data_IF_157608194851
#
_entry.id   IF_157608194851
#
_cell.length_a   1.000
_cell.length_b   1.000
_cell.length_c   1.000
_cell.angle_alpha   90.00
_cell.angle_beta   90.00
_cell.angle_gamma   90.00
#
_symmetry.space_group_name_H-M   'P 1'
#
loop_
_entity.id
_entity.type
_entity.pdbx_description
1 polymer ?
#
# COMPACT_ATOMS: atom_id res chain seq x y z
N UNK A 1 9.01 -3.53 25.94
CA UNK A 1 9.21 -3.23 24.81
C UNK A 1 10.50 -2.24 24.66
N UNK A 2 11.35 -2.14 23.89
CA UNK A 2 12.44 -1.26 24.06
C UNK A 2 11.38 0.55 23.39
N UNK A 3 11.52 1.30 24.35
CA UNK A 3 10.92 2.77 24.55
C UNK A 3 11.28 3.00 22.62
N UNK A 4 9.88 3.65 22.50
CA UNK A 4 10.23 3.98 20.71
C UNK A 4 10.30 5.76 21.20
N UNK A 5 11.07 6.10 20.61
CA UNK A 5 10.96 7.73 20.71
C UNK A 5 11.18 8.30 19.49
N UNK A 6 9.98 9.18 18.90
CA UNK A 6 9.86 10.49 17.75
C UNK A 6 10.33 11.22 17.74
N UNK A 7 11.48 11.36 16.82
CA UNK A 7 11.96 12.52 16.77
C UNK A 7 11.44 13.40 15.95
N UNK A 8 11.05 14.56 15.90
CA UNK A 8 10.44 15.53 14.90
C UNK A 8 11.81 16.69 14.42
N UNK A 9 11.70 16.79 12.84
CA UNK A 9 12.91 18.04 12.86
C UNK A 9 12.09 18.47 12.10
N UNK A 10 11.90 20.24 12.40
CA UNK A 10 10.87 20.85 11.48
C UNK A 10 11.53 22.07 10.83
N UNK A 11 11.07 22.40 9.41
CA UNK A 11 11.73 23.62 8.61
C UNK A 11 10.91 24.77 9.12
N UNK A 12 11.36 25.55 9.57
CA UNK A 12 10.83 26.51 10.06
C UNK A 12 10.81 27.84 9.24
N UNK A 13 9.25 28.65 9.10
CA UNK A 13 9.47 30.14 8.57
C UNK A 13 8.37 30.98 9.31
N UNK A 14 8.07 31.93 8.78
CA UNK A 14 7.22 32.71 9.80
C UNK A 14 6.16 32.17 9.91
N UNK A 15 5.43 31.50 9.69
CA UNK A 15 3.81 30.75 9.98
C UNK A 15 4.70 30.04 10.95
N UNK A 16 4.28 29.42 12.43
CA UNK A 16 4.78 28.59 13.07
C UNK A 16 3.09 27.59 13.29
N UNK A 17 2.08 28.02 13.01
CA UNK A 17 0.58 27.14 13.56
C UNK A 17 0.90 25.47 12.92
N UNK A 18 1.55 25.19 11.89
CA UNK A 18 1.41 23.81 11.40
C UNK A 18 2.11 23.34 12.66
N UNK A 19 3.01 23.50 12.85
CA UNK A 19 3.82 22.44 14.00
C UNK A 19 3.20 22.19 14.92
N UNK A 20 2.38 22.64 15.51
CA UNK A 20 1.38 21.87 16.88
C UNK A 20 0.41 20.95 16.29
N UNK A 21 0.41 21.23 15.36
CA UNK A 21 -0.79 19.97 14.86
C UNK A 21 0.14 18.71 14.16
N UNK A 22 1.61 18.69 13.84
CA UNK A 22 1.96 17.70 13.78
C UNK A 22 3.40 16.77 14.43
N UNK A 23 3.15 17.98 15.67
CA UNK A 23 3.91 17.47 16.64
C UNK A 23 2.81 16.38 17.51
N UNK A 24 1.83 17.10 17.50
CA UNK A 24 0.32 16.26 18.48
C UNK A 24 -0.29 14.76 17.55
N UNK A 25 -0.37 14.89 16.58
CA UNK A 25 -1.03 13.70 15.73
C UNK A 25 0.11 12.61 15.68
N UNK A 26 1.23 13.19 15.90
CA UNK A 26 2.00 12.05 14.94
C UNK A 26 2.98 11.88 16.31
N UNK A 27 2.43 11.83 17.51
CA UNK A 27 2.83 11.65 18.99
C UNK A 27 4.78 11.80 19.03
N UNK A 28 4.67 12.96 18.79
CA UNK A 28 6.31 13.54 18.88
C UNK A 28 6.66 13.39 20.68
N UNK A 29 8.05 13.23 20.22
CA UNK A 29 8.77 13.02 21.59
C UNK A 29 10.03 13.90 21.97
N UNK A 30 10.49 14.52 20.61
CA UNK A 30 11.60 15.40 20.83
C UNK A 30 11.22 16.53 19.66
N UNK A 31 11.50 17.45 19.70
CA UNK A 31 11.54 18.27 18.48
C UNK A 31 12.74 18.92 18.39
N UNK A 32 13.05 19.33 17.19
CA UNK A 32 14.00 20.27 16.85
C UNK A 32 13.96 20.95 15.48
N UNK A 33 14.39 22.04 15.67
CA UNK A 33 14.04 23.25 14.68
C UNK A 33 15.35 23.55 14.01
N UNK A 34 14.62 23.34 12.28
CA UNK A 34 15.52 23.96 11.98
C UNK A 34 14.98 25.66 10.40
N UNK A 35 15.86 26.64 11.00
CA UNK A 35 15.06 27.60 10.10
C UNK A 35 16.49 28.45 9.44
N UNK A 36 15.85 30.09 9.17
CA UNK A 36 17.27 30.57 8.55
C UNK A 36 17.74 31.57 9.72
N UNK A 37 19.34 32.06 9.67
CA UNK A 37 19.83 33.38 10.88
C UNK A 37 18.94 34.33 11.17
N UNK A 38 17.54 34.53 9.78
CA UNK A 38 17.18 35.96 10.12
C UNK A 38 15.59 35.49 11.00
N UNK A 39 15.12 34.52 10.57
CA UNK A 39 13.91 33.81 11.17
C UNK A 39 14.73 33.38 12.70
N UNK A 40 15.86 32.96 13.12
CA UNK A 40 16.55 32.72 14.40
C UNK A 40 15.98 34.22 15.08
N UNK A 41 16.17 34.86 14.64
CA UNK A 41 16.52 36.22 14.83
C UNK A 41 15.31 37.07 15.19
N UNK A 42 14.27 37.11 14.34
CA UNK A 42 13.00 37.77 14.14
C UNK A 42 12.25 37.26 15.50
N UNK A 43 12.27 35.54 15.42
CA UNK A 43 11.38 34.82 16.11
C UNK A 43 11.51 33.86 17.47
N UNK A 44 10.99 33.79 18.45
CA UNK A 44 11.39 33.46 19.69
C UNK A 44 10.94 31.90 19.58
N UNK A 45 12.17 31.69 18.96
CA UNK A 45 11.77 29.94 18.88
C UNK A 45 11.94 28.77 20.02
N UNK A 46 12.62 29.55 20.98
CA UNK A 46 13.18 28.65 22.44
C UNK A 46 12.03 28.84 23.36
N UNK A 47 11.00 30.11 23.21
CA UNK A 47 9.79 30.32 24.15
C UNK A 47 8.87 29.40 23.39
N UNK A 48 8.79 29.10 21.97
CA UNK A 48 7.71 28.55 21.07
C UNK A 48 8.23 26.69 21.68
N UNK A 49 9.52 26.44 21.64
CA UNK A 49 9.39 25.44 21.95
C UNK A 49 9.32 24.90 23.45
N UNK A 50 9.47 25.89 24.52
CA UNK A 50 9.30 25.42 25.82
C UNK A 50 7.60 25.67 26.13
N UNK A 51 6.69 26.39 25.12
CA UNK A 51 5.64 26.42 25.16
C UNK A 51 5.01 25.38 24.59
N UNK A 52 5.65 24.32 23.68
CA UNK A 52 5.60 23.09 22.76
C UNK A 52 5.40 22.15 24.27
N UNK A 53 6.96 22.04 24.58
CA UNK A 53 7.55 21.24 26.13
C UNK A 53 6.14 21.29 26.61
N UNK A 54 5.96 21.89 27.26
CA UNK A 54 4.83 22.18 28.54
C UNK A 54 3.35 21.70 28.24
N UNK A 55 2.88 21.97 26.60
CA UNK A 55 1.27 22.12 26.54
C UNK A 55 1.51 20.39 26.20
N UNK A 56 2.56 19.72 25.29
CA UNK A 56 2.28 18.46 25.17
C UNK A 56 3.38 17.39 25.49
N UNK A 57 4.15 18.05 26.82
CA UNK A 57 4.33 17.40 27.12
C UNK A 57 6.06 16.44 26.57
N UNK A 58 6.53 16.98 25.35
CA UNK A 58 7.64 16.94 25.26
C UNK A 58 8.96 17.52 24.92
N UNK A 59 10.15 17.37 24.48
CA UNK A 59 11.57 17.46 25.10
C UNK A 59 11.91 18.28 23.89
N UNK A 60 12.38 19.88 24.15
CA UNK A 60 13.08 20.76 23.56
C UNK A 60 14.15 20.16 22.68
N UNK A 61 14.59 20.17 21.37
CA UNK A 61 15.53 19.49 20.80
C UNK A 61 16.38 20.90 20.55
N UNK A 62 17.07 21.03 19.41
CA UNK A 62 18.08 22.13 19.02
C UNK A 62 17.55 22.74 18.32
N UNK A 63 17.86 24.04 17.84
CA UNK A 63 17.76 25.11 17.29
C UNK A 63 18.78 25.32 15.97
N UNK A 64 18.96 24.91 14.84
CA UNK A 64 19.55 25.00 13.94
C UNK A 64 19.22 26.23 13.12
N UNK A 65 20.40 26.49 12.55
CA UNK A 65 19.78 28.00 11.49
C UNK A 65 20.63 27.89 10.09
N UNK A 66 19.86 28.10 9.18
CA UNK A 66 20.65 28.12 7.56
C UNK A 66 21.42 29.86 7.36
N UNK A 67 22.42 30.02 6.89
CA UNK A 67 23.18 31.37 6.72
C UNK A 67 22.27 31.85 5.37
N UNK A 68 21.51 33.22 5.73
CA UNK A 68 20.58 33.96 5.47
C UNK A 68 20.88 33.48 3.79
N UNK A 69 22.69 34.28 3.35
CA UNK A 69 23.50 33.92 2.04
C UNK A 69 22.96 32.26 1.49
N UNK A 70 22.94 31.84 2.08
CA UNK A 70 22.87 30.23 1.61
C UNK A 70 21.23 30.10 1.66
N UNK A 71 20.16 30.43 1.78
CA UNK A 71 19.03 29.97 1.90
C UNK A 71 18.27 29.55 0.69
N UNK A 72 19.13 30.22 -0.64
CA UNK A 72 18.30 30.01 -1.47
C UNK A 72 19.62 29.75 -2.60
N UNK A 73 20.81 28.95 -2.29
CA UNK A 73 21.72 28.63 -2.93
C UNK A 73 21.68 27.27 -3.09
N UNK A 74 22.44 26.60 -3.87
CA UNK A 74 22.57 25.13 -3.88
C UNK A 74 23.22 24.45 -2.60
N UNK A 75 24.09 24.99 -1.46
CA UNK A 75 24.53 24.96 -0.77
C UNK A 75 23.70 24.70 0.50
N UNK A 76 22.44 25.43 0.25
CA UNK A 76 21.40 25.12 1.61
C UNK A 76 20.72 23.61 1.48
N UNK A 77 20.98 22.80 0.29
CA UNK A 77 20.61 21.57 0.61
C UNK A 77 21.93 20.49 1.64
N UNK A 78 22.93 20.82 0.91
CA UNK A 78 24.18 20.46 2.04
C UNK A 78 24.19 20.76 3.37
N UNK A 79 23.42 22.07 3.73
CA UNK A 79 23.17 22.31 4.96
C UNK A 79 22.79 21.50 5.67
N UNK A 80 21.24 21.48 5.05
CA UNK A 80 20.41 20.81 5.66
C UNK A 80 20.45 19.08 6.03
N UNK A 81 20.80 18.87 4.98
CA UNK A 81 21.28 17.34 4.97
C UNK A 81 22.29 17.37 6.03
N UNK A 82 22.85 18.11 6.38
CA UNK A 82 24.55 18.02 7.57
C UNK A 82 23.43 17.87 8.80
N UNK A 83 22.72 18.96 8.91
CA UNK A 83 22.02 19.04 10.41
C UNK A 83 21.46 18.17 10.52
N UNK A 84 20.78 17.90 9.95
CA UNK A 84 19.76 16.62 10.05
C UNK A 84 20.13 15.04 10.55
N UNK A 85 21.55 14.96 9.70
CA UNK A 85 22.84 13.93 9.93
C UNK A 85 23.25 14.43 12.00
N UNK A 86 23.20 15.65 12.23
CA UNK A 86 23.69 16.07 13.13
C UNK A 86 22.95 16.14 14.37
N UNK A 87 21.80 15.87 13.93
CA UNK A 87 20.68 15.61 14.66
C UNK A 87 19.86 14.31 14.93
N UNK A 88 20.62 13.29 14.09
CA UNK A 88 19.76 11.88 13.97
C UNK A 88 21.31 11.16 15.27
N UNK A 89 22.01 11.90 14.66
CA UNK A 89 23.38 11.34 15.52
C UNK A 89 23.27 11.50 17.03
N UNK A 90 22.84 12.47 17.57
CA UNK A 90 23.08 13.11 18.53
C UNK A 90 21.70 12.30 19.18
N UNK A 91 20.50 12.58 19.10
CA UNK A 91 19.38 11.39 19.27
C UNK A 91 19.63 10.21 19.39
N UNK A 92 20.57 9.39 18.42
CA UNK A 92 20.41 8.03 18.08
C UNK A 92 22.01 7.86 19.21
N UNK A 93 22.51 8.29 19.76
CA UNK A 93 23.99 7.88 20.63
C UNK A 93 24.58 7.05 19.46
N UNK A 94 24.31 6.83 18.25
CA UNK A 94 24.80 5.58 17.69
C UNK A 94 25.58 6.47 16.22
N UNK A 95 26.87 5.83 15.69
CA UNK A 95 26.69 6.13 14.54
C UNK A 95 26.14 5.52 13.37
N UNK A 96 25.68 5.97 12.35
CA UNK A 96 24.65 5.53 11.24
C UNK A 96 25.34 5.15 10.47
N UNK A 97 25.69 3.41 10.83
CA UNK A 97 25.89 2.66 10.21
C UNK A 97 24.63 2.14 9.31
N UNK A 98 25.37 2.95 7.81
CA UNK A 98 24.90 2.14 6.65
C UNK A 98 25.58 2.51 5.17
N UNK A 99 26.40 3.66 5.84
CA UNK A 99 27.89 3.52 4.64
C UNK A 99 28.62 2.32 4.85
N UNK A 100 29.14 1.30 3.83
CA UNK A 100 29.59 0.12 3.72
C UNK A 100 31.19 0.14 4.74
N UNK A 101 30.39 -1.57 5.32
CA UNK A 101 32.15 -1.14 5.64
C UNK A 101 32.80 -1.63 4.30
N UNK A 102 33.82 -1.00 4.10
CA UNK A 102 35.35 -0.92 3.47
C UNK A 102 36.12 -0.60 4.70
N UNK A 103 36.84 -1.48 5.43
CA UNK A 103 38.15 -1.10 6.01
C UNK A 103 38.98 -0.11 5.43
N UNK A 104 38.75 1.20 5.39
CA UNK A 104 39.86 1.74 5.63
C UNK A 104 40.57 2.14 6.64
N UNK A 105 42.02 1.31 6.21
CA UNK A 105 42.85 1.32 7.40
C UNK A 105 42.82 2.55 8.37
N UNK A 106 42.64 2.95 9.33
CA UNK A 106 43.26 3.74 10.39
C UNK A 106 41.67 4.51 11.34
N UNK A 107 40.21 3.84 10.44
CA UNK A 107 39.08 4.57 11.52
C UNK A 107 38.86 3.02 12.26
N UNK A 108 38.91 3.34 13.52
CA UNK A 108 38.31 2.50 14.55
C UNK A 108 36.55 2.86 14.83
N UNK A 109 35.99 2.22 13.34
CA UNK A 109 34.44 2.37 13.62
C UNK A 109 34.29 1.15 14.52
N UNK A 110 33.38 1.30 16.16
CA UNK A 110 33.45 0.11 17.24
C UNK A 110 32.32 -0.86 16.50
N UNK A 111 32.59 -2.17 17.03
CA UNK A 111 31.55 -2.49 16.09
C UNK A 111 30.41 -2.40 16.83
N UNK A 112 29.05 -2.94 16.36
CA UNK A 112 27.55 -2.35 16.57
C UNK A 112 27.68 -3.45 18.13
N UNK A 113 27.95 -2.73 19.43
CA UNK A 113 27.46 -3.07 20.34
C UNK A 113 25.95 -3.61 20.33
N UNK A 114 25.49 -5.24 20.97
CA UNK A 114 25.19 -6.07 20.97
C UNK A 114 23.70 -5.29 21.47
N UNK A 115 22.45 -5.15 21.35
CA UNK A 115 21.47 -4.42 21.65
C UNK A 115 21.67 -4.70 23.06
N UNK A 116 21.72 -3.38 23.97
CA UNK A 116 21.09 -3.34 25.10
C UNK A 116 19.52 -3.40 25.28
N UNK A 117 18.86 -4.03 26.46
CA UNK A 117 17.67 -4.12 26.92
C UNK A 117 17.48 -2.25 27.33
N UNK A 118 17.96 -1.47 27.39
CA UNK A 118 17.83 -0.14 27.62
C UNK A 118 17.69 1.37 25.93
N UNK A 119 17.88 0.09 25.11
CA UNK A 119 18.12 0.99 23.84
C UNK A 119 16.85 1.19 23.59
N UNK A 120 17.03 2.52 23.42
CA UNK A 120 15.64 4.04 22.79
C UNK A 120 15.79 3.90 21.31
N UNK A 121 15.36 3.33 20.64
CA UNK A 121 14.76 3.36 18.73
C UNK A 121 14.04 5.00 18.24
N UNK A 122 14.91 5.66 18.15
CA UNK A 122 14.33 6.50 17.98
C UNK A 122 13.90 6.42 16.32
N UNK A 123 12.27 7.05 16.21
CA UNK A 123 11.86 6.95 14.59
C UNK A 123 12.06 8.10 14.32
N UNK A 124 12.26 8.85 13.40
CA UNK A 124 12.58 10.24 12.81
C UNK A 124 11.22 10.90 11.76
N UNK A 125 10.94 12.16 12.13
CA UNK A 125 9.90 12.74 11.13
C UNK A 125 10.24 14.17 11.34
N UNK A 126 10.29 14.09 9.61
CA UNK A 126 10.66 15.54 8.76
C UNK A 126 9.84 16.56 8.51
N UNK A 127 9.09 17.88 8.97
CA UNK A 127 8.34 18.27 8.86
C UNK A 127 8.48 19.31 7.80
N UNK A 128 8.25 19.14 6.91
CA UNK A 128 8.60 20.72 5.32
C UNK A 128 7.24 21.79 5.34
N UNK A 129 6.47 21.48 5.55
CA UNK A 129 5.42 22.48 5.87
C UNK A 129 5.96 23.85 6.11
N UNK A 130 6.87 24.30 7.00
CA UNK A 130 7.28 25.61 7.09
C UNK A 130 8.92 25.79 6.14
N UNK A 131 9.21 26.96 6.68
CA UNK A 131 10.51 27.48 5.69
C UNK A 131 10.37 27.67 4.41
N UNK A 132 11.27 27.63 3.32
CA UNK A 132 11.42 28.18 2.30
C UNK A 132 11.12 26.60 1.56
N UNK A 133 10.43 27.07 -0.33
CA UNK A 133 10.61 25.76 -0.78
C UNK A 133 11.62 24.90 -1.30
N UNK A 134 12.98 25.47 -1.22
CA UNK A 134 14.18 25.19 -1.31
C UNK A 134 14.73 23.98 0.32
N UNK A 135 14.08 24.64 1.38
CA UNK A 135 14.58 24.20 2.63
C UNK A 135 13.32 23.05 2.50
N UNK A 136 12.13 22.89 2.14
CA UNK A 136 11.14 21.88 1.54
C UNK A 136 11.59 21.17 1.11
N UNK A 137 12.06 20.90 0.18
CA UNK A 137 12.87 20.17 -1.13
C UNK A 137 13.80 19.64 -0.27
N UNK A 138 15.03 20.13 0.09
CA UNK A 138 15.85 19.73 1.13
C UNK A 138 16.10 18.44 2.22
N UNK A 139 14.44 19.27 2.80
CA UNK A 139 14.27 18.41 3.80
C UNK A 139 13.75 17.20 3.88
N UNK A 140 12.97 16.77 2.05
CA UNK A 140 12.12 15.80 1.98
C UNK A 140 13.27 14.74 1.27
N UNK A 141 14.44 15.52 0.58
CA UNK A 141 16.07 14.61 0.41
C UNK A 141 16.64 14.05 1.46
N UNK A 142 16.81 14.23 2.14
CA UNK A 142 17.39 14.19 3.93
C UNK A 142 16.67 13.30 4.34
N UNK A 143 15.35 13.39 4.55
CA UNK A 143 14.15 12.53 5.30
C UNK A 143 14.34 11.39 4.21
N UNK A 144 14.76 10.90 2.83
CA UNK A 144 14.79 9.75 2.00
C UNK A 144 16.43 9.11 2.38
N UNK A 145 17.46 10.01 2.53
CA UNK A 145 18.44 9.67 2.67
C UNK A 145 19.06 8.96 4.12
N UNK A 146 18.05 9.28 5.05
CA UNK A 146 18.38 8.83 6.36
C UNK A 146 17.02 7.67 6.74
N UNK A 147 16.03 7.51 5.90
CA UNK A 147 15.11 6.34 6.18
C UNK A 147 14.27 7.70 7.05
N UNK A 148 14.12 8.77 7.12
CA UNK A 148 13.21 9.55 8.36
C UNK A 148 11.70 9.53 7.48
N UNK A 149 10.50 9.53 7.87
CA UNK A 149 9.11 9.84 7.70
C UNK A 149 8.80 11.57 7.02
N UNK A 150 9.12 11.84 6.01
CA UNK A 150 8.66 13.14 5.91
C UNK A 150 7.31 13.24 5.39
N UNK A 151 6.92 14.83 6.17
CA UNK A 151 5.44 15.19 6.44
C UNK A 151 5.09 16.73 6.03
N UNK A 152 4.38 16.77 5.60
CA UNK A 152 3.56 18.24 5.40
C UNK A 152 2.29 18.34 6.13
N UNK A 153 1.78 19.61 6.60
CA UNK A 153 0.20 19.85 7.03
C UNK A 153 -0.72 20.48 6.05
N UNK A 154 -1.79 19.29 5.68
CA UNK A 154 -2.85 19.75 4.86
C UNK A 154 -3.76 20.50 6.14
N UNK A 155 -3.40 21.69 5.78
CA UNK A 155 -4.76 22.96 5.89
C UNK A 155 -5.68 23.07 5.28
N UNK A 156 -7.15 23.12 6.01
CA UNK A 156 -8.35 23.54 5.14
C UNK A 156 -8.53 24.85 4.72
N UNK A 157 -8.46 24.98 3.67
CA UNK A 157 -8.63 26.36 3.11
C UNK A 157 -9.31 27.17 4.04
N UNK A 158 -9.21 28.37 4.05
CA UNK A 158 -10.67 29.72 5.16
C UNK A 158 -10.65 28.53 6.44
N UNK A 159 -10.10 27.55 6.84
CA UNK A 159 -10.70 27.49 7.66
C UNK A 159 -9.96 27.63 9.67
N UNK A 160 -9.69 26.81 10.39
CA UNK A 160 -8.92 27.44 12.12
C UNK A 160 -7.81 27.06 11.36
N UNK A 161 -6.45 28.13 11.65
CA UNK A 161 -5.34 27.57 11.71
C UNK A 161 -4.50 26.49 12.66
N UNK A 162 -5.59 26.17 13.43
CA UNK A 162 -5.11 25.39 14.24
C UNK A 162 -5.78 23.92 13.73
N UNK A 163 -6.64 23.70 12.78
CA UNK A 163 -7.07 22.98 12.36
C UNK A 163 -6.11 22.52 10.84
N UNK A 164 -5.98 21.25 11.06
CA UNK A 164 -4.97 20.47 9.58
C UNK A 164 -4.95 18.90 9.57
N UNK A 165 -4.48 18.36 8.67
CA UNK A 165 -4.05 16.83 8.70
C UNK A 165 -2.58 16.59 8.63
N UNK A 166 -2.06 16.29 9.31
CA UNK A 166 -0.42 15.75 8.65
C UNK A 166 -0.72 14.48 7.66
N UNK A 167 -0.09 14.81 6.51
CA UNK A 167 0.08 14.44 5.25
C UNK A 167 1.52 13.75 5.40
N UNK A 168 2.08 12.26 5.66
CA UNK A 168 3.17 11.86 5.97
C UNK A 168 3.37 11.02 4.17
N UNK A 169 4.56 11.39 3.91
CA UNK A 169 5.11 10.38 2.53
C UNK A 169 5.48 9.77 2.36
N UNK A 170 5.02 8.59 1.61
CA UNK A 170 6.26 7.50 1.44
C UNK A 170 7.43 7.22 1.62
N UNK A 171 8.39 7.03 1.73
CA UNK A 171 9.61 7.12 1.40
C UNK A 171 10.18 6.71 0.01
N UNK A 172 11.14 7.26 -0.73
CA UNK A 172 11.22 7.61 -2.31
C UNK A 172 12.10 5.68 -2.60
N UNK A 173 12.43 5.43 -1.21
CA UNK A 173 13.18 4.24 -1.24
C UNK A 173 12.81 3.47 -1.48
N UNK A 174 11.13 2.93 -1.19
CA UNK A 174 10.08 2.46 -1.16
C UNK A 174 10.10 1.62 -2.55
N UNK A 175 10.08 2.91 -3.68
CA UNK A 175 9.70 2.36 -5.04
C UNK A 175 10.82 1.46 -5.32
N UNK A 176 11.96 2.13 -5.11
CA UNK A 176 13.24 1.69 -5.71
C UNK A 176 13.03 0.23 -4.79
N UNK A 177 12.63 -0.64 -3.85
CA UNK A 177 12.89 -1.50 -2.81
C UNK A 177 11.87 -2.15 -3.81
N UNK A 178 11.09 -1.53 -3.70
CA UNK A 178 9.43 -2.77 -4.43
C UNK A 178 9.81 -2.77 -6.10
N UNK A 179 10.51 -2.08 -6.18
CA UNK A 179 10.83 -2.33 -8.06
C UNK A 179 11.87 -3.19 -8.06
N UNK A 180 12.29 -3.91 -7.02
CA UNK A 180 13.78 -4.44 -7.30
C UNK A 180 12.92 -5.93 -6.46
N UNK A 181 12.36 -6.15 -5.69
CA UNK A 181 11.34 -6.93 -4.72
C UNK A 181 10.99 -8.53 -5.77
N UNK A 182 11.20 -9.40 -5.25
CA UNK A 182 10.80 -10.68 -6.06
C UNK A 182 9.17 -10.49 -6.38
N UNK A 183 8.19 -11.48 -7.30
CA UNK A 183 7.12 -11.20 -7.66
C UNK A 183 6.30 -12.12 -6.35
N UNK A 184 6.65 -13.50 -6.44
CA UNK A 184 5.95 -13.87 -5.33
C UNK A 184 6.08 -13.48 -4.04
N UNK A 185 7.04 -12.83 -3.39
CA UNK A 185 7.26 -12.30 -2.19
C UNK A 185 6.33 -10.49 -2.16
N UNK A 186 5.76 -10.05 -3.02
CA UNK A 186 4.76 -9.01 -3.67
C UNK A 186 3.32 -9.76 -3.46
N UNK A 187 3.15 -10.69 -4.10
CA UNK A 187 1.95 -11.43 -4.26
C UNK A 187 1.48 -12.47 -2.89
N UNK A 188 2.81 -12.81 -2.19
CA UNK A 188 2.46 -13.54 -0.89
C UNK A 188 1.67 -12.39 0.44
N UNK A 189 2.65 -11.47 0.15
CA UNK A 189 2.29 -10.29 0.85
C UNK A 189 0.87 -9.28 0.71
N UNK A 190 0.63 -9.24 -0.74
CA UNK A 190 -1.06 -8.79 -0.64
C UNK A 190 -2.13 -10.20 -0.47
N UNK A 191 -1.64 -11.13 -0.34
CA UNK A 191 -2.54 -12.60 -0.32
C UNK A 191 -2.70 -12.39 1.13
N UNK A 192 -1.58 -12.14 1.93
CA UNK A 192 -1.42 -12.28 3.39
C UNK A 192 -0.77 -11.08 4.02
N UNK A 193 -1.12 -9.57 3.78
CA UNK A 193 -0.70 -8.84 4.28
C UNK A 193 -0.63 -8.60 6.18
N UNK A 194 -1.26 -9.57 6.48
CA UNK A 194 -0.84 -9.98 8.10
C UNK A 194 -0.44 -11.01 8.17
N UNK A 195 0.54 -11.98 9.15
CA UNK A 195 0.82 -13.28 9.55
C UNK A 195 2.06 -13.51 10.70
N UNK A 196 2.29 -14.78 10.18
CA UNK A 196 3.40 -15.16 11.45
C UNK A 196 4.58 -14.74 10.30
N UNK A 197 5.56 -13.94 11.29
CA UNK A 197 6.72 -13.98 10.12
C UNK A 197 7.34 -14.83 9.95
N UNK A 198 7.94 -15.49 10.74
CA UNK A 198 9.06 -16.70 10.18
C UNK A 198 8.04 -17.68 9.24
N UNK A 199 6.68 -18.24 9.06
CA UNK A 199 5.69 -18.96 8.35
C UNK A 199 5.44 -18.31 6.93
N UNK A 200 6.72 -17.81 6.58
CA UNK A 200 6.80 -16.63 5.31
C UNK A 200 7.98 -17.58 4.49
N UNK A 201 7.52 -17.20 3.21
CA UNK A 201 9.35 -17.98 2.82
C UNK A 201 10.16 -16.88 2.42
N UNK A 202 11.91 -17.56 2.30
CA UNK A 202 12.43 -16.49 2.83
C UNK A 202 12.81 -14.97 2.07
N UNK A 203 12.49 -14.70 1.04
CA UNK A 203 12.42 -13.47 -0.07
C UNK A 203 10.74 -12.40 0.50
N UNK A 204 10.02 -13.36 0.56
CA UNK A 204 9.07 -12.48 1.68
C UNK A 204 9.47 -12.12 3.10
N UNK A 205 9.98 -12.64 3.76
CA UNK A 205 10.81 -12.49 5.33
C UNK A 205 11.59 -11.02 4.75
N UNK A 206 12.37 -11.54 4.16
CA UNK A 206 13.38 -9.71 3.61
C UNK A 206 12.82 -8.74 3.32
N UNK A 207 11.36 -8.94 2.31
CA UNK A 207 10.93 -7.97 2.08
C UNK A 207 9.78 -7.21 2.86
N UNK A 208 9.42 -8.03 3.61
CA UNK A 208 9.32 -7.44 5.24
C UNK A 208 9.83 -6.94 6.28
N UNK A 209 11.02 -7.44 6.62
CA UNK A 209 11.95 -6.66 7.02
C UNK A 209 12.21 -5.28 6.41
N UNK A 210 12.48 -5.11 5.18
CA UNK A 210 12.74 -3.78 4.62
C UNK A 210 11.42 -2.77 4.82
N UNK A 211 10.53 -3.91 4.52
CA UNK A 211 9.22 -2.62 4.55
C UNK A 211 9.22 -2.14 6.04
N UNK A 212 9.27 -2.61 7.12
CA UNK A 212 9.62 -2.42 8.40
C UNK A 212 10.18 -1.22 8.68
N UNK A 213 11.58 -1.34 7.81
CA UNK A 213 12.96 -0.26 8.28
C UNK A 213 12.01 0.60 7.63
N UNK A 214 10.86 0.76 6.52
CA UNK A 214 10.75 1.63 5.86
C UNK A 214 9.22 2.39 6.37
N UNK A 215 8.88 1.82 7.24
CA UNK A 215 7.44 1.75 8.22
C UNK A 215 5.84 1.93 7.09
N UNK A 216 6.56 0.80 6.13
CA UNK A 216 5.21 0.33 5.49
C UNK A 216 4.98 -0.87 5.97
N UNK A 217 5.72 -1.57 6.87
CA UNK A 217 5.17 -3.11 7.45
C UNK A 217 5.28 -2.21 9.23
N UNK A 218 4.78 -2.99 10.32
CA UNK A 218 5.23 -3.55 11.57
C UNK A 218 6.06 -4.99 11.70
N UNK A 219 6.99 -5.47 12.68
CA UNK A 219 7.11 -6.53 12.96
C UNK A 219 7.02 -6.34 14.59
N UNK A 220 6.16 -7.44 15.08
CA UNK A 220 6.24 -7.14 16.35
C UNK A 220 6.24 -8.92 17.22
N UNK A 221 6.75 -8.96 19.04
CA UNK A 221 6.65 -10.07 19.13
C UNK A 221 5.55 -10.36 20.42
N UNK A 222 4.04 -11.32 19.97
CA UNK A 222 2.86 -11.24 20.32
C UNK A 222 3.18 -12.17 21.49
N UNK A 223 3.67 -11.92 23.21
CA UNK A 223 3.69 -12.96 24.39
C UNK A 223 2.61 -13.34 24.57
N UNK A 224 2.52 -15.02 24.63
CA UNK A 224 1.53 -15.67 25.31
C UNK A 224 1.34 -15.16 26.94
N UNK A 225 0.38 -14.61 27.32
CA UNK A 225 -0.04 -14.28 28.87
C UNK A 225 0.70 -15.50 29.44
N UNK A 226 -0.38 -16.70 29.05
CA UNK A 226 -0.29 -18.01 29.88
C UNK A 226 1.11 -18.43 29.74
N UNK A 227 1.95 -17.97 29.06
CA UNK A 227 3.71 -18.89 28.62
C UNK A 227 4.66 -17.93 28.35
N UNK A 228 5.13 -17.02 29.70
CA UNK A 228 5.91 -16.04 29.24
C UNK A 228 7.16 -16.62 28.67
N UNK A 229 7.53 -15.86 27.41
CA UNK A 229 8.95 -16.15 26.90
C UNK A 229 8.45 -17.65 25.63
N UNK A 230 7.34 -17.84 25.30
CA UNK A 230 6.98 -18.48 23.98
C UNK A 230 6.10 -17.25 23.11
N UNK A 231 6.89 -16.12 22.84
CA UNK A 231 5.89 -15.15 22.82
C UNK A 231 6.29 -15.63 20.66
N UNK A 232 5.36 -15.06 19.85
CA UNK A 232 5.39 -15.41 18.49
C UNK A 232 5.49 -14.04 17.56
N UNK A 233 6.48 -14.16 16.03
CA UNK A 233 6.43 -12.94 15.89
C UNK A 233 5.83 -12.87 14.93
N UNK A 234 5.06 -11.58 14.70
CA UNK A 234 3.69 -11.19 13.61
C UNK A 234 4.59 -10.44 13.01
N UNK A 235 3.54 -10.17 11.70
CA UNK A 235 3.82 -8.89 10.83
C UNK A 235 2.73 -8.20 10.26
N UNK A 236 2.72 -7.02 10.27
CA UNK A 236 1.14 -5.90 9.69
C UNK A 236 1.72 -4.97 8.38
N UNK A 237 1.52 -5.63 7.28
CA UNK A 237 1.62 -4.55 6.10
C UNK A 237 0.98 -3.35 6.62
N UNK A 238 0.61 -2.15 6.35
CA UNK A 238 0.52 -0.79 6.85
C UNK A 238 -0.69 -0.77 5.62
N UNK A 239 -1.60 0.36 5.75
CA UNK A 239 -2.43 0.74 4.43
C UNK A 239 -1.46 0.94 3.56
N UNK A 240 -0.68 2.05 3.55
CA UNK A 240 0.01 2.76 2.61
C UNK A 240 1.38 1.52 1.87
N UNK A 241 2.01 0.91 2.87
CA UNK A 241 2.79 -0.23 2.27
C UNK A 241 2.04 -1.06 1.51
N UNK A 242 0.33 -1.71 1.25
CA UNK A 242 -0.79 -2.19 0.75
C UNK A 242 -0.70 -1.45 -0.50
N UNK A 243 -1.18 -0.44 -0.09
CA UNK A 243 -1.34 0.57 -1.78
C UNK A 243 -0.40 0.52 -2.60
N UNK A 244 1.16 0.66 -2.01
CA UNK A 244 2.22 0.71 -2.91
C UNK A 244 2.64 -0.74 -3.80
N UNK A 245 2.52 -1.39 -2.78
CA UNK A 245 2.49 -2.80 -2.90
C UNK A 245 1.68 -3.55 -4.24
N UNK A 246 0.07 -3.34 -4.35
CA UNK A 246 -0.68 -3.24 -5.64
C UNK A 246 -0.34 -2.36 -6.58
N UNK A 247 -0.10 -0.85 -6.38
CA UNK A 247 0.63 0.22 -7.82
C UNK A 247 2.10 -0.82 -8.60
N UNK A 248 2.66 -1.36 -7.47
CA UNK A 248 3.90 -2.17 -8.39
C UNK A 248 3.66 -3.18 -8.74
N UNK A 249 2.81 -3.88 -7.97
CA UNK A 249 2.12 -5.34 -8.83
C UNK A 249 1.85 -5.07 -10.11
N UNK A 250 0.93 -3.86 -10.48
CA UNK A 250 0.43 -3.44 -11.72
C UNK A 250 1.41 -2.72 -12.59
N UNK A 251 2.05 -2.27 -12.32
CA UNK A 251 3.03 -1.82 -12.59
C UNK A 251 3.87 -3.01 -13.69
N UNK A 252 4.50 -4.02 -12.49
CA UNK A 252 5.08 -5.03 -13.00
C UNK A 252 4.34 -6.02 -14.22
N UNK A 253 3.26 -5.97 -14.33
CA UNK A 253 2.24 -6.62 -14.89
C UNK A 253 2.35 -8.25 -14.57
N UNK A 254 2.58 -8.44 -13.26
CA UNK A 254 3.13 -9.61 -12.65
C UNK A 254 1.62 -11.25 -12.85
N UNK A 255 1.49 -11.18 -14.40
CA UNK A 255 0.89 -12.31 -14.97
C UNK A 255 1.23 -12.49 -15.97
N UNK A 256 2.50 -13.17 -16.23
CA UNK A 256 2.93 -13.57 -17.86
C UNK A 256 3.99 -14.62 -17.14
N UNK A 257 3.36 -15.67 -17.88
CA UNK A 257 4.52 -16.85 -17.95
C UNK A 257 5.55 -16.28 -19.15
N UNK A 258 7.02 -17.16 -19.73
CA UNK A 258 8.05 -16.61 -19.84
C UNK A 258 7.56 -16.44 -21.53
N UNK A 259 6.58 -16.72 -22.26
CA UNK A 259 6.05 -17.21 -23.34
C UNK A 259 6.25 -16.05 -24.15
N UNK A 260 6.25 -14.40 -23.88
CA UNK A 260 5.55 -13.51 -24.80
C UNK A 260 6.75 -12.28 -24.01
N UNK A 261 7.58 -12.21 -23.75
CA UNK A 261 8.73 -11.64 -23.41
C UNK A 261 9.53 -11.82 -24.97
N UNK A 262 9.01 -12.17 -26.08
CA UNK A 262 9.68 -11.62 -27.62
C UNK A 262 8.89 -10.61 -28.45
N UNK A 263 9.63 -9.47 -28.38
CA UNK A 263 9.17 -8.73 -29.84
C UNK A 263 8.70 -7.45 -28.79
N UNK A 264 9.76 -6.76 -28.50
CA UNK A 264 10.12 -5.37 -28.81
C UNK A 264 11.40 -5.19 -28.80
N UNK A 265 11.67 -4.97 -29.25
CA UNK A 265 13.31 -5.28 -29.58
C UNK A 265 14.14 -5.67 -31.50
N UNK A 266 13.39 -4.90 -32.73
CA UNK A 266 14.47 -4.16 -33.03
C UNK A 266 14.14 -3.47 -34.55
N UNK A 267 14.26 -2.12 -34.77
CA UNK A 267 14.48 -1.32 -35.66
C UNK A 267 14.99 -2.39 -37.04
N UNK A 268 14.77 -2.15 -37.96
CA UNK A 268 15.48 -2.87 -39.43
C UNK A 268 16.02 -4.00 -39.53
N UNK A 269 15.36 -4.32 -40.55
CA UNK A 269 16.19 -4.83 -42.17
C UNK A 269 15.23 -6.01 -42.63
N UNK A 270 14.68 -5.78 -44.04
CA UNK A 270 14.98 -6.90 -44.89
C UNK A 270 14.03 -8.04 -45.15
N UNK A 271 12.84 -6.92 -46.32
CA UNK A 271 12.65 -7.99 -47.33
C UNK A 271 11.94 -9.45 -47.39
N UNK A 272 10.28 -9.41 -47.45
CA UNK A 272 9.88 -10.71 -48.36
C UNK A 272 9.65 -12.05 -47.18
N UNK A 273 8.51 -12.50 -47.27
CA UNK A 273 7.92 -13.24 -48.60
C UNK A 273 6.05 -12.67 -48.20
N UNK A 274 4.88 -12.94 -48.87
CA UNK A 274 4.11 -13.46 -49.16
C UNK A 274 3.39 -14.09 -48.77
N UNK A 275 2.43 -14.49 -48.47
CA UNK A 275 1.72 -16.00 -48.42
C UNK A 275 -0.05 -15.23 -47.88
N UNK A 276 -0.83 -15.19 -48.66
CA UNK A 276 -2.50 -14.70 -49.13
C UNK A 276 -2.75 -15.61 -48.36
N UNK A 277 -4.04 -15.83 -47.72
CA UNK A 277 -5.07 -16.10 -47.70
C UNK A 277 -6.29 -15.05 -46.53
N UNK A 278 -7.04 -14.48 -48.00
CA UNK A 278 -8.35 -14.78 -47.39
C UNK A 278 -9.08 -13.85 -46.31
N UNK A 279 -9.45 -12.46 -46.25
CA UNK A 279 -10.33 -11.65 -45.70
C UNK A 279 -11.83 -12.61 -45.88
N UNK A 280 -12.02 -12.92 -44.86
CA UNK A 280 -13.39 -13.43 -44.37
C UNK A 280 -14.04 -12.34 -43.35
N UNK A 281 -15.00 -11.02 -44.04
CA UNK A 281 -15.48 -10.08 -42.90
C UNK A 281 -16.82 -11.14 -42.24
N UNK A 282 -16.36 -11.39 -40.77
CA UNK A 282 -17.84 -11.77 -40.41
C UNK A 282 -17.08 -10.81 -38.81
N UNK A 283 -18.62 -11.04 -37.38
CA UNK A 283 -18.29 -9.66 -36.97
C UNK A 283 -17.73 -11.18 -35.72
N UNK A 284 -16.59 -10.89 -35.02
CA UNK A 284 -15.99 -11.48 -34.26
C UNK A 284 -17.04 -12.56 -33.35
N UNK A 285 -16.84 -13.89 -33.23
CA UNK A 285 -17.14 -14.88 -32.49
C UNK A 285 -16.87 -14.62 -31.43
N UNK A 286 -17.87 -14.50 -30.25
CA UNK A 286 -17.71 -14.70 -28.46
C UNK A 286 -17.15 -16.08 -27.96
N UNK A 287 -16.59 -16.89 -29.18
CA UNK A 287 -16.60 -18.07 -28.60
C UNK A 287 -15.04 -18.92 -28.40
N UNK A 288 -14.26 -18.31 -26.99
CA UNK A 288 -13.37 -19.28 -26.82
C UNK A 288 -13.59 -20.52 -27.32
N UNK A 289 -13.39 -21.38 -28.41
CA UNK A 289 -14.06 -22.67 -29.17
C UNK A 289 -13.96 -23.76 -27.88
N UNK A 290 -13.25 -23.76 -26.92
CA UNK A 290 -13.00 -24.66 -25.66
C UNK A 290 -14.08 -24.49 -24.69
N UNK A 291 -14.97 -23.72 -24.47
CA UNK A 291 -15.13 -23.38 -23.32
C UNK A 291 -16.77 -23.47 -22.76
N UNK A 292 -17.57 -24.28 -24.33
CA UNK A 292 -19.30 -24.31 -23.84
C UNK A 292 -20.10 -22.75 -23.84
N UNK A 293 -21.53 -23.35 -23.35
CA UNK A 293 -22.52 -22.14 -23.52
C UNK A 293 -22.62 -21.34 -22.40
N UNK A 294 -22.69 -20.23 -22.08
CA UNK A 294 -23.51 -18.81 -21.54
C UNK A 294 -24.82 -19.59 -21.06
N UNK A 295 -24.84 -19.96 -19.72
CA UNK A 295 -26.04 -20.35 -19.16
C UNK A 295 -26.51 -19.18 -18.73
N UNK A 296 -26.05 -18.55 -17.31
CA UNK A 296 -26.60 -17.66 -16.56
C UNK A 296 -25.51 -16.52 -16.38
N UNK A 297 -25.91 -15.35 -16.03
CA UNK A 297 -25.04 -14.39 -15.81
C UNK A 297 -25.36 -13.80 -14.40
N UNK A 298 -25.13 -14.71 -13.35
CA UNK A 298 -24.97 -14.13 -12.07
C UNK A 298 -25.34 -12.94 -11.45
N UNK A 299 -23.51 -12.03 -11.38
CA UNK A 299 -23.38 -10.76 -10.88
C UNK A 299 -22.25 -9.91 -12.02
N UNK A 300 -23.24 -8.60 -12.00
CA UNK A 300 -21.78 -7.84 -12.81
C UNK A 300 -21.64 -6.97 -11.28
N UNK A 301 -20.29 -5.91 -11.66
CA UNK A 301 -19.69 -5.07 -10.75
C UNK A 301 -19.31 -4.03 -11.97
N UNK A 302 -19.32 -2.74 -11.40
CA UNK A 302 -18.78 -1.60 -11.76
C UNK A 302 -18.25 -1.18 -11.01
N UNK A 303 -17.32 0.01 -11.56
CA UNK A 303 -16.84 1.16 -10.73
C UNK A 303 -17.81 1.57 -9.43
N UNK A 304 -18.94 1.84 -9.68
CA UNK A 304 -20.42 1.94 -8.73
C UNK A 304 -20.81 1.38 -7.65
N UNK A 305 -19.97 0.10 -7.65
CA UNK A 305 -19.97 -0.77 -6.81
C UNK A 305 -18.37 -0.53 -6.25
N UNK A 306 -17.68 0.12 -5.92
CA UNK A 306 -16.39 0.36 -5.26
C UNK A 306 -16.38 1.23 -3.94
N UNK A 307 -16.52 1.02 -3.07
CA UNK A 307 -16.31 2.03 -2.26
C UNK A 307 -15.37 3.32 -2.01
N UNK A 308 -15.94 4.39 -1.63
CA UNK A 308 -14.88 5.29 -1.54
C UNK A 308 -13.66 4.93 -1.08
N UNK A 309 -13.05 4.55 -0.13
CA UNK A 309 -12.01 4.15 0.49
C UNK A 309 -10.91 3.33 -0.48
N UNK A 310 -11.75 2.75 -1.46
CA UNK A 310 -10.91 2.16 -2.13
C UNK A 310 -10.67 2.63 -3.94
N UNK A 311 -10.35 3.94 -4.06
CA UNK A 311 -10.21 4.96 -4.74
C UNK A 311 -9.07 4.21 -6.04
N UNK A 312 -8.07 3.66 -5.70
CA UNK A 312 -6.98 2.89 -6.28
C UNK A 312 -8.50 1.75 -7.31
N UNK A 313 -8.86 1.04 -7.06
CA UNK A 313 -9.40 -0.04 -7.36
C UNK A 313 -10.50 0.87 -8.92
N UNK A 314 -11.21 1.74 -8.31
CA UNK A 314 -12.03 2.23 -9.18
C UNK A 314 -11.03 3.00 -10.50
N UNK A 315 -9.79 3.75 -10.51
CA UNK A 315 -9.06 4.03 -10.81
C UNK A 315 -8.49 3.09 -12.01
N UNK A 316 -8.14 2.35 -11.60
CA UNK A 316 -8.20 0.88 -12.22
C UNK A 316 -9.18 0.59 -13.23
N UNK A 317 -10.27 0.49 -12.40
CA UNK A 317 -11.41 0.14 -13.49
C UNK A 317 -12.21 0.61 -14.66
N UNK A 318 -11.73 2.21 -14.46
CA UNK A 318 -12.53 3.13 -15.06
C UNK A 318 -10.92 3.62 -16.32
N UNK A 319 -9.59 3.25 -15.66
CA UNK A 319 -8.62 3.39 -16.57
C UNK A 319 -8.49 2.53 -18.10
N UNK A 320 -8.88 1.30 -17.47
CA UNK A 320 -9.18 -0.15 -18.05
C UNK A 320 -10.52 -0.81 -18.57
N UNK A 321 -11.27 0.34 -18.39
CA UNK A 321 -12.80 -0.07 -18.89
C UNK A 321 -13.60 -0.90 -18.67
N UNK A 322 -13.10 -1.64 -17.42
CA UNK A 322 -13.52 -2.75 -16.72
C UNK A 322 -14.77 -3.04 -16.39
N UNK A 323 -15.42 -3.94 -16.10
CA UNK A 323 -16.39 -5.11 -15.99
C UNK A 323 -15.93 -6.31 -15.34
N UNK A 324 -16.40 -6.54 -13.77
CA UNK A 324 -16.55 -7.64 -13.70
C UNK A 324 -17.71 -8.43 -13.47
N UNK A 325 -17.47 -9.70 -14.15
CA UNK A 325 -18.98 -10.93 -14.44
C UNK A 325 -17.89 -11.86 -13.53
N UNK A 326 -19.39 -12.33 -12.96
CA UNK A 326 -19.64 -13.98 -12.37
C UNK A 326 -21.34 -14.16 -13.28
N UNK A 327 -20.31 -15.98 -13.86
CA UNK A 327 -21.03 -16.00 -15.29
C UNK A 327 -21.08 -17.79 -15.02
N UNK A 328 -22.31 -18.37 -15.18
CA UNK A 328 -21.85 -19.81 -15.30
C UNK A 328 -22.20 -20.61 -16.80
N UNK A 329 -21.27 -20.84 -16.93
CA UNK A 329 -21.07 -21.74 -18.38
C UNK A 329 -20.69 -23.43 -18.48
N UNK A 330 -21.93 -23.92 -19.66
CA UNK A 330 -22.18 -25.10 -19.36
C UNK A 330 -21.27 -26.03 -20.56
N UNK A 331 -20.69 -27.09 -20.34
CA UNK A 331 -19.89 -27.37 -21.59
C UNK A 331 -20.16 -29.25 -20.74
N UNK A 332 -20.47 -29.87 -21.98
CA UNK A 332 -20.44 -31.56 -21.70
C UNK A 332 -21.12 -32.38 -20.38
N UNK A 333 -22.48 -31.33 -19.81
CA UNK A 333 -22.84 -31.54 -18.80
C UNK A 333 -22.52 -31.27 -17.71
N UNK A 334 -21.29 -30.31 -17.60
CA UNK A 334 -20.78 -29.89 -16.68
C UNK A 334 -20.56 -28.56 -16.61
N UNK A 335 -20.93 -27.85 -14.92
CA UNK A 335 -21.22 -26.32 -14.69
C UNK A 335 -20.17 -26.28 -14.22
N UNK A 336 -19.69 -24.69 -14.63
CA UNK A 336 -19.13 -23.98 -14.25
C UNK A 336 -18.88 -22.49 -13.96
N UNK A 337 -18.76 -22.33 -12.80
CA UNK A 337 -18.49 -20.02 -12.40
C UNK A 337 -17.26 -19.89 -12.45
N UNK A 338 -17.36 -18.66 -13.46
CA UNK A 338 -16.13 -18.07 -13.77
C UNK A 338 -16.60 -16.49 -13.10
N UNK A 339 -15.53 -16.01 -12.51
CA UNK A 339 -15.15 -14.81 -12.08
C UNK A 339 -14.46 -14.34 -12.81
N UNK A 340 -14.64 -13.13 -13.19
CA UNK A 340 -13.39 -12.31 -14.50
C UNK A 340 -13.74 -11.08 -14.68
N UNK A 341 -12.90 -10.54 -15.29
CA UNK A 341 -13.20 -8.85 -15.63
C UNK A 341 -12.75 -8.98 -17.56
N UNK A 342 -13.64 -8.22 -17.58
CA UNK A 342 -13.74 -7.77 -19.00
C UNK A 342 -13.41 -6.16 -19.80
N UNK A 343 -12.89 -5.95 -20.55
CA UNK A 343 -12.84 -4.76 -21.19
C UNK A 343 -14.29 -4.67 -21.90
N UNK A 344 -14.96 -3.48 -21.57
CA UNK A 344 -16.63 -3.35 -22.36
C UNK A 344 -15.90 -3.09 -23.56
N UNK A 345 -14.84 -1.88 -23.77
CA UNK A 345 -14.37 -1.77 -25.50
C UNK A 345 -14.11 -2.97 -26.36
N UNK A 346 -13.33 -3.77 -25.64
CA UNK A 346 -12.87 -4.70 -26.27
C UNK A 346 -12.99 -6.44 -25.32
N UNK A 347 -13.67 -6.60 -25.81
CA UNK A 347 -14.05 -7.95 -24.61
C UNK A 347 -13.75 -9.48 -25.45
N UNK A 348 -12.58 -9.35 -26.06
CA UNK A 348 -11.57 -10.00 -26.69
C UNK A 348 -10.46 -9.74 -26.02
N UNK A 349 -10.15 -8.42 -25.31
CA UNK A 349 -8.93 -8.42 -24.36
C UNK A 349 -9.31 -9.08 -23.41
N UNK A 350 -8.03 -10.15 -22.57
CA UNK A 350 -8.63 -10.06 -21.04
C UNK A 350 -7.34 -9.43 -20.58
N UNK A 351 -7.76 -8.31 -19.41
CA UNK A 351 -7.30 -7.66 -18.21
C UNK A 351 -5.84 -7.93 -17.59
N UNK A 352 -4.65 -7.54 -18.63
CA UNK A 352 -3.41 -8.18 -17.49
C UNK A 352 -3.07 -7.94 -16.25
N UNK A 353 -3.92 -7.51 -15.40
CA UNK A 353 -3.87 -6.76 -14.09
C UNK A 353 -3.76 -7.87 -13.21
N UNK A 354 -2.75 -7.69 -12.14
CA UNK A 354 -2.74 -8.34 -11.00
C UNK A 354 -4.11 -9.12 -10.11
N UNK A 355 -5.11 -7.87 -9.82
CA UNK A 355 -6.15 -8.11 -8.97
C UNK A 355 -7.16 -8.73 -9.69
N UNK A 356 -7.63 -8.91 -10.98
CA UNK A 356 -8.08 -9.07 -12.32
C UNK A 356 -8.28 -10.63 -13.16
N UNK A 357 -7.83 -11.60 -12.29
CA UNK A 357 -7.32 -12.64 -13.23
C UNK A 357 -8.69 -13.42 -12.73
N UNK A 358 -9.20 -14.17 -13.79
CA UNK A 358 -9.88 -15.14 -14.42
C UNK A 358 -10.13 -16.19 -13.35
N UNK A 359 -11.34 -16.47 -12.09
CA UNK A 359 -10.92 -17.78 -11.54
C UNK A 359 -12.09 -18.77 -12.23
N UNK A 360 -11.93 -19.76 -12.32
CA UNK A 360 -13.00 -21.38 -12.45
C UNK A 360 -13.14 -21.99 -11.77
N UNK A 361 -14.53 -21.96 -11.03
CA UNK A 361 -14.82 -22.63 -10.13
C UNK A 361 -16.20 -23.94 -10.70
N UNK A 362 -15.53 -25.14 -10.74
CA UNK A 362 -16.59 -26.43 -11.02
C UNK A 362 -17.75 -26.34 -10.00
N UNK A 363 -18.68 -26.34 -10.92
CA UNK A 363 -19.96 -26.24 -10.33
C UNK A 363 -20.86 -27.78 -9.19
N UNK A 364 -19.81 -27.92 -8.06
CA UNK A 364 -20.47 -28.91 -7.13
C UNK A 364 -20.40 -28.72 -5.60
N UNK A 365 -22.04 -28.95 -5.03
CA UNK A 365 -21.95 -28.42 -3.82
C UNK A 365 -20.84 -28.50 -2.97
N UNK A 366 -20.54 -29.47 -2.52
CA UNK A 366 -19.21 -29.73 -1.84
C UNK A 366 -18.22 -28.90 -2.44
N UNK A 367 -17.68 -28.50 -3.32
CA UNK A 367 -16.44 -28.04 -3.65
C UNK A 367 -17.16 -26.38 -3.77
N UNK A 368 -18.11 -25.57 -3.86
CA UNK A 368 -18.62 -24.37 -3.86
C UNK A 368 -18.69 -24.30 -2.73
N UNK A 369 -19.05 -25.31 -1.01
CA UNK A 369 -19.41 -24.96 0.02
C UNK A 369 -17.96 -24.79 0.75
N UNK A 370 -16.62 -25.72 0.63
CA UNK A 370 -15.88 -25.86 1.17
C UNK A 370 -15.01 -24.18 0.49
N UNK A 371 -15.26 -23.99 -0.88
CA UNK A 371 -14.54 -22.34 -1.13
C UNK A 371 -15.09 -21.21 -0.79
N UNK A 372 -15.90 -21.56 -0.01
CA UNK A 372 -17.21 -20.19 0.72
C UNK A 372 -16.60 -20.16 2.00
N UNK A 373 -15.90 -21.60 2.76
CA UNK A 373 -15.92 -21.73 4.21
C UNK A 373 -14.51 -20.90 3.83
N UNK A 374 -13.70 -21.65 2.99
CA UNK A 374 -11.98 -21.10 2.77
C UNK A 374 -11.97 -19.57 2.57
N UNK A 375 -13.31 -18.88 2.17
CA UNK A 375 -12.89 -17.68 1.71
C UNK A 375 -14.22 -16.32 2.98
N UNK A 376 -14.35 -17.37 3.97
CA UNK A 376 -15.05 -16.60 4.98
C UNK A 376 -13.64 -15.80 6.10
N UNK A 377 -14.26 -14.18 6.22
CA UNK A 377 -13.03 -13.87 7.41
C UNK A 377 -13.79 -14.36 8.96
N UNK A 378 -12.67 -14.64 9.63
CA UNK A 378 -13.09 -15.21 11.06
C UNK A 378 -14.39 -14.35 12.04
N UNK A 379 -14.55 -12.92 11.26
CA UNK A 379 -16.40 -12.40 12.22
C UNK A 379 -17.58 -12.53 11.25
N UNK A 380 -17.70 -13.23 10.37
CA UNK A 380 -18.90 -12.84 10.14
C UNK A 380 -19.92 -13.43 10.42
N UNK A 381 -21.69 -12.89 9.34
CA UNK A 381 -22.71 -13.71 10.74
C UNK A 381 -23.08 -15.12 10.03
N UNK A 382 -22.32 -15.63 11.35
CA UNK A 382 -22.60 -17.06 10.71
C UNK A 382 -24.12 -17.61 10.72
N UNK A 383 -24.73 -16.80 10.80
CA UNK A 383 -26.25 -17.53 10.27
C UNK A 383 -26.64 -17.45 9.23
N UNK A 384 -26.27 -16.44 8.44
CA UNK A 384 -26.62 -15.83 7.08
C UNK A 384 -25.62 -17.62 5.97
N UNK A 385 -24.65 -17.76 6.87
CA UNK A 385 -24.01 -18.93 6.09
C UNK A 385 -24.22 -20.20 6.44
N UNK A 386 -24.67 -20.59 7.61
CA UNK A 386 -25.31 -21.65 8.26
C UNK A 386 -27.01 -21.73 6.69
N UNK A 387 -27.69 -20.34 7.18
CA UNK A 387 -28.87 -21.06 5.82
C UNK A 387 -28.52 -20.81 4.68
N UNK A 388 -27.72 -20.20 3.89
CA UNK A 388 -27.47 -20.81 2.92
C UNK A 388 -26.84 -22.43 2.66
N UNK A 389 -26.10 -22.04 3.01
CA UNK A 389 -25.08 -23.66 3.08
C UNK A 389 -26.72 -24.71 3.13
N UNK A 390 -27.14 -24.26 4.82
CA UNK A 390 -27.80 -25.38 5.03
C UNK A 390 -29.54 -25.79 3.70
N UNK A 391 -29.78 -24.99 3.00
CA UNK A 391 -30.84 -24.97 1.98
C UNK A 391 -30.46 -25.76 0.72
N UNK A 392 -28.73 -26.04 0.39
CA UNK A 392 -28.49 -27.05 -0.63
C UNK A 392 -28.83 -26.67 -2.12
N UNK A 393 -29.47 -25.16 -2.06
CA UNK A 393 -29.43 -24.53 -3.38
C UNK A 393 -28.24 -23.93 -3.97
N UNK A 394 -27.95 -24.89 -4.99
CA UNK A 394 -26.80 -24.65 -5.90
C UNK A 394 -26.54 -23.33 -6.35
N UNK A 395 -27.51 -22.53 -6.54
CA UNK A 395 -27.69 -21.31 -7.62
C UNK A 395 -27.01 -19.86 -6.44
N UNK A 396 -28.22 -20.42 -5.24
CA UNK A 396 -27.37 -19.48 -3.76
C UNK A 396 -26.01 -19.51 -3.60
N UNK A 397 -25.91 -20.59 -3.95
CA UNK A 397 -24.20 -20.63 -3.25
C UNK A 397 -23.67 -20.10 -4.29
N UNK A 398 -23.50 -20.58 -5.93
CA UNK A 398 -22.55 -19.66 -6.67
C UNK A 398 -22.99 -18.01 -6.41
N UNK A 399 -23.76 -17.68 -6.06
CA UNK A 399 -24.28 -16.27 -6.07
C UNK A 399 -23.87 -15.29 -4.74
N UNK A 400 -23.54 -16.64 -4.04
CA UNK A 400 -22.96 -15.43 -2.39
C UNK A 400 -21.21 -16.23 -2.49
N UNK A 401 -20.94 -17.26 -3.28
CA UNK A 401 -19.20 -17.50 -3.42
C UNK A 401 -18.96 -15.96 -3.93
N UNK A 402 -19.80 -15.68 -5.33
CA UNK A 402 -19.45 -14.30 -6.52
C UNK A 402 -19.04 -13.25 -5.51
N UNK A 403 -20.36 -13.02 -4.72
CA UNK A 403 -20.38 -11.64 -3.71
C UNK A 403 -19.02 -11.71 -2.93
N UNK A 404 -18.77 -13.02 -2.19
CA UNK A 404 -18.07 -13.05 -1.23
C UNK A 404 -16.40 -13.01 -2.07
N UNK A 405 -15.86 -13.01 -3.29
CA UNK A 405 -14.84 -13.40 -3.99
C UNK A 405 -14.61 -11.49 -4.79
N UNK A 406 -15.68 -11.13 -5.08
CA UNK A 406 -15.88 -9.31 -5.18
C UNK A 406 -15.67 -8.68 -3.99
N UNK A 407 -16.37 -8.99 -3.07
CA UNK A 407 -16.14 -8.30 -1.55
C UNK A 407 -14.73 -8.39 -1.23
N UNK A 408 -13.75 -9.37 -0.86
CA UNK A 408 -12.64 -9.31 -0.85
C UNK A 408 -11.27 -9.00 -2.20
N UNK A 409 -12.17 -8.45 -3.34
CA UNK A 409 -11.41 -7.48 -3.99
C UNK A 409 -11.57 -6.18 -3.81
N UNK A 410 -12.08 -5.86 -3.03
CA UNK A 410 -13.39 -4.56 -2.40
C UNK A 410 -13.85 -3.84 -2.65
N UNK A 411 -14.81 -4.75 -3.54
CA UNK A 411 -16.50 -4.18 -4.04
C UNK A 411 -17.19 -4.22 -2.79
N UNK A 412 -18.58 -3.53 -2.80
CA UNK A 412 -19.61 -3.61 -1.51
C UNK A 412 -20.51 -3.77 -2.00
N UNK A 413 -21.61 -4.70 -1.86
CA UNK A 413 -22.75 -4.76 -1.80
C UNK A 413 -23.49 -4.49 -0.36
N UNK A 414 -24.29 -3.63 -0.91
CA UNK A 414 -25.56 -3.34 0.25
C UNK A 414 -25.77 -4.47 0.55
N UNK A 415 -26.53 -4.04 1.74
CA UNK A 415 -27.57 -5.07 2.86
C UNK A 415 -28.16 -5.75 1.90
N UNK A 416 -28.26 -6.84 1.53
CA UNK A 416 -28.91 -8.16 0.84
C UNK A 416 -30.59 -7.71 1.20
N UNK A 417 -31.53 -7.57 0.38
CA UNK A 417 -32.80 -7.25 0.69
C UNK A 417 -33.36 -8.12 1.54
N UNK A 418 -33.50 -8.02 2.39
CA UNK A 418 -34.57 -9.09 3.46
C UNK A 418 -35.71 -9.38 2.53
N UNK A 419 -35.77 -10.62 2.01
CA UNK A 419 -37.49 -11.13 1.94
C UNK A 419 -38.03 -10.12 0.76
N UNK A 420 -37.97 -10.36 -0.45
CA UNK A 420 -38.96 -10.29 -1.13
C UNK A 420 -38.71 -11.64 -2.52
N UNK A 421 -40.28 -12.32 -2.34
CA UNK A 421 -40.56 -13.72 -2.86
C UNK A 421 -40.22 -13.65 -4.74
N UNK A 422 -39.09 -14.36 -4.94
CA UNK A 422 -39.49 -14.43 -6.25
C UNK A 422 -40.25 -15.63 -7.06
N UNK A 423 -41.05 -14.97 -7.59
CA UNK A 423 -42.14 -15.39 -8.17
C UNK A 423 -42.83 -14.90 -9.16
N UNK A 424 -42.53 -15.48 -10.67
CA UNK A 424 -42.84 -15.27 -11.73
C UNK A 424 -42.94 -14.32 -12.75
N UNK A 425 -42.11 -14.72 -13.73
CA UNK A 425 -41.98 -13.69 -14.48
C UNK A 425 -43.26 -14.13 -15.83
N UNK A 426 -44.24 -13.04 -15.59
CA UNK A 426 -45.40 -13.59 -16.44
C UNK A 426 -45.24 -12.70 -17.66
N UNK A 427 -45.20 -13.42 -18.53
CA UNK A 427 -45.02 -12.94 -20.43
C UNK A 427 -46.18 -12.26 -20.39
N UNK A 428 -45.62 -11.17 -20.87
CA UNK A 428 -47.02 -9.96 -21.52
C UNK A 428 -46.64 -10.11 -23.28
N UNK A 429 -47.66 -10.95 -23.52
CA UNK A 429 -47.79 -10.68 -25.12
C UNK A 429 -48.86 -9.54 -25.36
N UNK A 430 -48.28 -9.17 -26.81
CA UNK A 430 -49.10 -7.99 -27.52
C UNK A 430 -50.13 -8.38 -28.25
#
# INVERSE_FOLDING_TARGET
MPEIKNVHILMMGRDPGHAKIGLQKLECDVVHIITSDEMAEEMDHKSMMEEWASDLGIEAGGIHTIPNSELFSAAATGIVVAVVLSIIRHETNRPLMHLGSRHEEGVHVDHPTRKKDDDVICGFFIGFTGGTNLMAGAAVHAANLFSAKPYYIARVPDGDPDEGEPIVLAPMNATALLSAAPNEAIKDLLQHPKGRLFSRDIETYILITRLDYLHLASTDKLEDPEFPGSGRWVYDVSEEGTLLLEIIAERRRLTEPPERQGGDSEEESGAKEKVDSEEVDGPPDSSDPKMGDLTDTLLTVTQEQVPARNELLAVLMERWNLEGRAEVWKRDDKRTLRIYFVNTEDESSKPNLYKFHEEKIKVENDLLVKEILDSLPYRRDEDAVARIISGDNEFELMIYLAKLKFERMGFSFGPSPRGSGWGRTGKKRA
#
